data_IF_745584687257
#
_entry.id   IF_745584687257
#
_cell.length_a   1.000
_cell.length_b   1.000
_cell.length_c   1.000
_cell.angle_alpha   90.00
_cell.angle_beta   90.00
_cell.angle_gamma   90.00
#
_symmetry.space_group_name_H-M   'P 1'
#
loop_
_entity.id
_entity.type
_entity.pdbx_description
1 polymer ?
#
# COMPACT_ATOMS: atom_id res chain seq x y z
N UNK A 1 -23.86 -26.37 12.66
CA UNK A 1 -23.67 -26.43 11.17
C UNK A 1 -23.84 -24.92 10.30
N UNK A 2 -22.82 -24.21 9.97
CA UNK A 2 -23.13 -22.87 9.03
C UNK A 2 -23.93 -23.31 7.33
N UNK A 3 -24.84 -22.65 7.24
CA UNK A 3 -25.31 -23.38 6.34
C UNK A 3 -25.00 -22.61 4.92
N UNK A 4 -24.51 -23.77 4.46
CA UNK A 4 -23.39 -23.82 3.28
C UNK A 4 -24.01 -22.73 2.15
N UNK A 5 -24.98 -22.84 1.53
CA UNK A 5 -25.44 -22.41 0.50
C UNK A 5 -25.77 -20.97 0.29
N UNK A 6 -25.87 -20.01 1.36
CA UNK A 6 -25.91 -18.75 1.58
C UNK A 6 -24.72 -17.76 1.93
N UNK A 7 -23.45 -18.99 2.02
CA UNK A 7 -22.10 -18.35 1.96
C UNK A 7 -21.36 -18.12 0.82
N UNK A 8 -21.73 -17.03 0.35
CA UNK A 8 -20.97 -16.89 -0.95
C UNK A 8 -19.61 -16.98 -0.82
N UNK A 9 -18.86 -16.89 -0.14
CA UNK A 9 -17.36 -16.89 0.11
C UNK A 9 -16.59 -17.94 0.12
N UNK A 10 -17.76 -19.17 0.41
CA UNK A 10 -17.24 -20.26 0.58
C UNK A 10 -16.76 -21.37 -0.90
N UNK A 11 -17.31 -20.89 -1.71
CA UNK A 11 -17.00 -21.11 -3.08
C UNK A 11 -15.81 -20.52 -4.05
N UNK A 12 -15.52 -19.66 -3.47
CA UNK A 12 -14.21 -18.61 -3.59
C UNK A 12 -13.04 -20.00 -4.03
N UNK A 13 -12.08 -20.15 -5.00
CA UNK A 13 -10.91 -20.85 -4.98
C UNK A 13 -9.81 -19.40 -4.53
N UNK A 14 -10.06 -18.41 -4.57
CA UNK A 14 -8.81 -16.96 -3.99
C UNK A 14 -8.42 -17.12 -2.87
N UNK A 15 -7.47 -16.78 -2.27
CA UNK A 15 -6.91 -16.86 -1.21
C UNK A 15 -8.02 -16.32 -0.07
N UNK A 16 -7.99 -17.27 0.94
CA UNK A 16 -9.10 -16.12 2.45
C UNK A 16 -8.26 -14.75 2.85
N UNK A 17 -9.10 -13.98 2.87
CA UNK A 17 -8.74 -12.25 3.88
C UNK A 17 -7.83 -12.84 5.00
N UNK A 18 -7.06 -12.31 5.31
CA UNK A 18 -6.24 -12.03 6.41
C UNK A 18 -6.61 -11.91 7.53
N UNK A 19 -6.11 -12.77 8.29
CA UNK A 19 -7.65 -13.18 10.00
C UNK A 19 -8.78 -13.74 9.33
N UNK A 20 -9.22 -14.64 8.16
CA UNK A 20 -10.07 -15.48 7.63
C UNK A 20 -11.10 -14.96 7.16
N UNK A 21 -11.53 -13.65 7.67
CA UNK A 21 -13.27 -12.75 7.18
C UNK A 21 -12.76 -11.19 6.72
N UNK A 22 -13.08 -11.28 5.38
CA UNK A 22 -13.05 -9.35 5.16
C UNK A 22 -13.56 -8.85 5.83
N UNK A 23 -13.28 -7.67 6.22
CA UNK A 23 -13.94 -6.76 7.23
C UNK A 23 -14.64 -6.13 6.26
N UNK A 24 -15.89 -5.21 6.44
CA UNK A 24 -16.49 -4.35 5.43
C UNK A 24 -17.47 -3.78 7.00
N UNK A 25 -17.06 -2.39 6.78
CA UNK A 25 -17.46 -0.98 7.79
C UNK A 25 -18.28 0.00 6.87
N UNK A 26 -18.55 0.05 5.45
CA UNK A 26 -19.19 0.57 4.81
C UNK A 26 -20.66 0.47 4.72
N UNK A 27 -21.22 1.71 5.57
CA UNK A 27 -22.88 2.08 5.84
C UNK A 27 -22.95 3.10 5.20
N UNK A 28 -23.27 2.55 4.08
CA UNK A 28 -24.21 3.29 2.34
C UNK A 28 -25.05 4.07 2.77
N UNK A 29 -25.66 4.02 3.90
CA UNK A 29 -26.98 4.75 4.12
C UNK A 29 -27.24 6.00 4.39
N UNK A 30 -28.26 6.44 4.01
CA UNK A 30 -28.83 7.92 4.17
C UNK A 30 -29.63 7.94 5.96
N UNK A 31 -28.75 8.14 6.91
CA UNK A 31 -28.69 8.33 8.02
C UNK A 31 -29.53 9.68 8.17
N UNK A 32 -30.51 9.87 8.93
CA UNK A 32 -31.03 11.41 8.88
C UNK A 32 -30.22 12.10 10.26
N UNK A 33 -29.32 13.24 9.23
CA UNK A 33 -28.38 13.44 9.88
C UNK A 33 -28.45 14.79 11.11
N UNK A 34 -29.66 14.94 11.82
CA UNK A 34 -30.36 15.16 12.76
C UNK A 34 -30.07 14.37 14.00
N UNK A 35 -29.56 12.99 13.86
CA UNK A 35 -28.78 12.17 14.93
C UNK A 35 -27.11 12.56 14.96
N UNK A 36 -26.91 13.17 14.31
CA UNK A 36 -25.84 13.76 14.74
C UNK A 36 -25.26 14.66 15.19
N UNK A 37 -25.87 15.35 14.66
CA UNK A 37 -25.86 16.96 15.16
C UNK A 37 -25.21 17.39 16.90
N UNK A 38 -25.86 16.32 17.54
CA UNK A 38 -25.78 16.38 19.09
C UNK A 38 -24.34 15.90 19.45
N UNK A 39 -23.52 14.61 18.81
CA UNK A 39 -22.44 14.08 18.50
C UNK A 39 -21.33 15.04 18.69
N UNK A 40 -20.42 14.94 19.76
CA UNK A 40 -18.61 15.29 19.25
C UNK A 40 -17.55 15.08 18.16
N UNK A 41 -17.50 15.87 17.39
CA UNK A 41 -17.16 15.21 16.29
C UNK A 41 -15.29 15.39 16.03
N UNK A 42 -14.64 14.81 15.36
CA UNK A 42 -13.31 15.26 14.65
C UNK A 42 -13.25 15.48 13.48
N UNK A 43 -12.81 16.16 13.04
CA UNK A 43 -11.91 16.37 11.90
C UNK A 43 -10.38 15.87 11.45
N UNK A 44 -10.79 14.88 10.86
CA UNK A 44 -9.79 13.87 9.82
C UNK A 44 -8.72 14.52 9.35
N UNK A 45 -7.67 14.47 8.86
CA UNK A 45 -6.07 15.02 8.30
C UNK A 45 -6.13 13.56 7.08
N UNK A 46 -5.50 13.93 5.93
CA UNK A 46 -5.70 13.16 4.88
C UNK A 46 -5.47 11.58 4.91
N UNK A 47 -4.24 11.53 5.85
CA UNK A 47 -3.43 10.13 5.87
C UNK A 47 -4.40 9.33 7.20
N UNK A 48 -5.18 10.43 7.80
CA UNK A 48 -6.47 9.29 8.54
C UNK A 48 -7.43 9.01 8.01
N UNK A 49 -7.87 9.53 7.33
CA UNK A 49 -9.11 9.47 6.25
C UNK A 49 -9.04 8.25 5.38
N UNK A 50 -7.68 8.21 4.86
CA UNK A 50 -7.25 7.26 3.65
C UNK A 50 -6.93 5.78 4.86
N UNK A 51 -6.88 6.16 5.71
CA UNK A 51 -6.81 4.81 7.10
C UNK A 51 -8.19 4.09 7.34
N UNK A 52 -8.93 5.45 7.73
CA UNK A 52 -10.27 4.89 7.83
C UNK A 52 -11.07 3.88 6.15
N UNK A 53 -10.82 4.91 5.77
CA UNK A 53 -10.85 4.04 4.35
C UNK A 53 -10.64 2.55 4.39
N UNK A 54 -9.69 2.38 4.30
CA UNK A 54 -8.53 0.93 4.00
C UNK A 54 -9.07 0.35 5.20
N UNK A 55 -9.21 0.24 6.08
CA UNK A 55 -10.27 -0.04 7.47
C UNK A 55 -11.63 -0.68 6.75
N UNK A 56 -12.39 0.47 6.41
CA UNK A 56 -13.79 0.57 6.47
C UNK A 56 -13.82 -0.81 4.71
N UNK A 57 -13.41 -0.31 4.19
CA UNK A 57 -13.37 -1.27 2.75
C UNK A 57 -13.02 -3.19 2.85
N UNK A 58 -12.01 -2.71 3.90
CA UNK A 58 -11.31 -4.66 4.32
C UNK A 58 -9.90 -4.39 4.10
N UNK A 59 -9.24 -3.76 3.35
CA UNK A 59 -7.84 -3.58 2.91
C UNK A 59 -7.07 -4.01 3.90
N UNK A 60 -7.66 -3.57 5.20
CA UNK A 60 -6.63 -3.68 6.59
C UNK A 60 -7.58 -4.56 7.44
N UNK A 61 -8.03 -5.57 6.71
CA UNK A 61 -8.69 -6.98 7.77
C UNK A 61 -7.21 -7.38 8.01
N UNK A 62 -7.47 -7.72 9.41
CA UNK A 62 -8.80 -7.90 10.40
C UNK A 62 -9.16 -6.64 11.46
N UNK A 63 -8.64 -5.50 11.21
CA UNK A 63 -8.93 -4.85 11.78
C UNK A 63 -10.43 -4.39 11.79
N UNK A 64 -11.09 -4.00 12.28
CA UNK A 64 -12.62 -3.27 11.90
C UNK A 64 -12.49 -1.60 12.87
N UNK A 65 -11.50 -1.09 13.03
CA UNK A 65 -10.96 0.43 13.84
C UNK A 65 -9.81 0.33 13.84
N UNK A 66 -9.53 1.67 14.53
CA UNK A 66 -8.76 2.48 14.64
C UNK A 66 -7.75 1.40 16.12
N UNK A 67 -6.53 1.37 16.12
CA UNK A 67 -5.91 0.32 17.46
C UNK A 67 -5.98 1.32 18.40
N UNK A 68 -6.76 0.26 19.54
CA UNK A 68 -6.39 0.95 21.00
C UNK A 68 -4.78 0.99 21.65
N UNK A 69 -4.88 0.86 22.93
CA UNK A 69 -3.32 1.08 23.24
C UNK A 69 -2.72 -0.57 23.21
N UNK A 70 -3.55 -1.73 23.69
CA UNK A 70 -3.03 -3.43 23.72
C UNK A 70 -2.84 -3.98 22.37
N UNK A 71 -3.39 -3.10 21.16
CA UNK A 71 -3.28 -3.34 20.10
C UNK A 71 -2.17 -3.01 19.49
N UNK A 72 -1.37 -1.32 19.55
CA UNK A 72 -0.46 -0.81 19.16
C UNK A 72 0.79 -1.75 20.03
N UNK A 73 0.56 -1.43 21.44
CA UNK A 73 1.68 -2.31 22.39
C UNK A 73 2.21 -3.26 21.69
N UNK A 74 1.14 -4.45 21.31
CA UNK A 74 1.44 -5.76 20.82
C UNK A 74 2.02 -5.44 19.48
N UNK A 75 1.34 -4.50 18.21
CA UNK A 75 2.15 -4.23 16.99
C UNK A 75 3.65 -3.95 17.06
N UNK A 76 3.67 -3.08 18.05
CA UNK A 76 5.01 -2.60 18.25
C UNK A 76 6.47 -3.53 18.58
N UNK A 77 5.48 -4.32 19.96
CA UNK A 77 6.83 -5.57 20.14
C UNK A 77 6.98 -6.93 19.57
N UNK A 78 5.71 -6.99 18.90
CA UNK A 78 5.49 -8.82 18.48
C UNK A 78 5.17 -8.81 16.90
N UNK A 79 4.92 -7.69 16.21
CA UNK A 79 4.48 -7.46 15.05
C UNK A 79 2.99 -7.95 15.05
N UNK A 80 2.12 -8.70 15.80
CA UNK A 80 1.01 -9.34 15.95
C UNK A 80 0.01 -8.30 16.46
N UNK A 81 -1.05 -8.33 15.85
CA UNK A 81 -2.30 -8.53 17.05
C UNK A 81 -2.43 -8.91 17.84
N UNK A 82 -3.27 -8.68 19.36
CA UNK A 82 -3.43 -9.19 20.68
C UNK A 82 -3.82 -10.89 20.38
N UNK A 83 -4.83 -11.25 19.40
CA UNK A 83 -4.94 -12.40 19.08
C UNK A 83 -4.33 -13.16 18.32
N UNK A 84 -2.71 -12.69 18.09
CA UNK A 84 -1.60 -13.56 17.64
C UNK A 84 -1.62 -13.18 16.11
N UNK A 85 -2.61 -12.81 15.61
CA UNK A 85 -2.55 -12.53 13.82
C UNK A 85 -1.32 -11.65 13.45
N UNK A 86 -0.50 -11.40 12.63
CA UNK A 86 0.61 -10.97 11.56
C UNK A 86 0.12 -9.56 11.70
N UNK A 87 0.79 -8.46 12.47
CA UNK A 87 0.57 -7.08 11.94
C UNK A 87 1.75 -6.54 12.56
N UNK A 88 1.88 -5.31 11.31
CA UNK A 88 3.23 -4.73 11.30
C UNK A 88 3.28 -3.42 11.57
N UNK A 89 2.51 -2.30 10.83
CA UNK A 89 2.30 -1.18 11.24
C UNK A 89 1.02 -0.77 11.93
N UNK A 90 1.21 0.35 12.68
CA UNK A 90 0.31 0.90 13.85
C UNK A 90 -0.77 1.35 12.75
N UNK A 91 -2.03 1.64 13.40
CA UNK A 91 -3.33 2.37 12.69
C UNK A 91 -4.14 2.98 13.49
N UNK A 92 -3.51 4.15 13.85
CA UNK A 92 -3.99 4.92 14.38
C UNK A 92 -4.62 6.63 14.34
N UNK A 93 -5.69 7.30 14.96
CA UNK A 93 -6.47 7.95 15.38
C UNK A 93 -5.74 9.12 16.58
N UNK A 94 -5.09 9.86 15.61
CA UNK A 94 -4.59 11.38 16.87
C UNK A 94 -5.24 12.22 16.83
N UNK A 95 -5.66 12.73 18.33
CA UNK A 95 -6.35 14.42 18.01
C UNK A 95 -5.47 14.79 19.13
N UNK A 96 -6.36 16.30 19.28
CA UNK A 96 -5.77 17.55 20.16
C UNK A 96 -5.98 17.39 21.32
N UNK A 97 -5.34 17.65 22.34
CA UNK A 97 -5.79 17.22 24.03
C UNK A 97 -7.47 18.16 24.11
N UNK A 98 -7.39 19.71 23.61
CA UNK A 98 -8.39 20.16 23.66
C UNK A 98 -9.75 19.85 23.33
N UNK A 99 -9.99 18.90 21.60
CA UNK A 99 -10.72 17.94 21.38
C UNK A 99 -11.23 16.73 22.22
N UNK A 100 -9.70 15.88 22.89
CA UNK A 100 -9.97 14.75 23.46
C UNK A 100 -10.59 14.96 24.83
N UNK A 101 -10.72 16.69 24.95
CA UNK A 101 -11.38 16.62 26.36
C UNK A 101 -12.98 16.90 26.41
N UNK A 102 -13.52 16.68 25.36
CA UNK A 102 -14.84 16.84 25.32
C UNK A 102 -15.39 14.97 24.86
N UNK A 103 -14.08 14.13 24.49
CA UNK A 103 -14.74 13.11 24.15
C UNK A 103 -14.40 11.72 25.28
N UNK A 104 -15.17 11.20 25.50
CA UNK A 104 -15.06 10.11 26.67
C UNK A 104 -15.35 8.52 26.01
N UNK A 105 -14.48 7.46 27.01
CA UNK A 105 -14.78 6.31 26.18
C UNK A 105 -16.26 5.93 26.21
N UNK A 106 -16.51 5.00 25.40
CA UNK A 106 -18.10 4.41 24.98
C UNK A 106 -19.07 6.06 24.15
N UNK A 107 -18.36 6.35 23.59
CA UNK A 107 -18.94 7.85 23.05
C UNK A 107 -18.57 7.66 21.55
N UNK A 108 -19.74 8.39 20.80
CA UNK A 108 -20.14 8.37 18.94
C UNK A 108 -19.74 9.24 18.43
N UNK A 109 -18.61 9.46 18.26
CA UNK A 109 -17.48 10.49 17.67
C UNK A 109 -17.59 10.44 16.37
N UNK A 110 -18.61 11.41 15.96
CA UNK A 110 -18.38 11.98 14.55
C UNK A 110 -17.05 12.15 13.53
N UNK A 111 -17.24 11.52 11.96
CA UNK A 111 -15.96 11.62 11.47
C UNK A 111 -16.18 12.49 10.55
N UNK A 112 -15.38 13.94 10.41
CA UNK A 112 -15.36 14.80 9.25
C UNK A 112 -14.30 14.50 8.33
N UNK A 113 -14.27 14.80 7.23
CA UNK A 113 -13.01 15.63 6.22
C UNK A 113 -12.98 17.14 6.10
N UNK A 114 -12.14 17.38 5.55
CA UNK A 114 -11.54 18.63 5.80
C UNK A 114 -12.48 19.93 4.93
N UNK A 115 -13.06 19.27 4.27
CA UNK A 115 -14.52 20.01 4.24
C UNK A 115 -15.78 20.06 4.84
N UNK A 116 -15.29 19.58 6.07
CA UNK A 116 -16.33 19.28 7.21
C UNK A 116 -17.55 18.50 6.74
N UNK A 117 -17.57 17.65 5.58
CA UNK A 117 -18.57 16.80 5.46
C UNK A 117 -18.45 15.54 6.48
N UNK A 118 -20.08 15.16 6.91
CA UNK A 118 -19.61 14.01 8.18
C UNK A 118 -19.51 12.74 6.74
N UNK A 119 -18.45 11.91 7.23
CA UNK A 119 -17.76 10.98 6.52
C UNK A 119 -18.05 9.62 7.34
N UNK A 120 -18.22 9.54 8.43
CA UNK A 120 -18.12 8.21 9.11
C UNK A 120 -18.58 8.35 10.68
N UNK A 121 -18.35 7.27 11.36
CA UNK A 121 -18.80 7.44 12.75
C UNK A 121 -17.48 6.84 13.33
N UNK A 122 -17.22 6.89 14.75
CA UNK A 122 -15.94 6.13 15.50
C UNK A 122 -17.00 5.74 17.07
N UNK A 123 -17.10 4.54 17.17
CA UNK A 123 -17.47 3.74 18.91
C UNK A 123 -15.93 3.74 19.44
N UNK A 124 -16.03 4.95 20.48
CA UNK A 124 -14.80 5.16 21.26
C UNK A 124 -14.48 3.74 22.13
N UNK A 125 -13.62 3.25 22.07
CA UNK A 125 -13.39 1.76 23.28
C UNK A 125 -12.55 2.24 23.82
N UNK A 126 -11.50 3.25 23.59
CA UNK A 126 -9.95 3.63 24.61
C UNK A 126 -9.84 4.97 24.16
N UNK A 127 -9.60 5.86 25.18
CA UNK A 127 -8.83 7.04 24.76
C UNK A 127 -7.53 7.19 25.85
N UNK A 128 -6.54 7.17 25.05
CA UNK A 128 -5.43 7.18 25.83
C UNK A 128 -3.88 8.03 25.02
N UNK A 129 -2.64 8.04 25.84
CA UNK A 129 -1.73 8.91 25.86
C UNK A 129 -0.56 7.56 25.55
N UNK A 130 0.04 8.01 24.26
CA UNK A 130 1.27 7.34 24.22
C UNK A 130 2.48 8.32 23.49
N UNK A 131 4.32 7.32 24.26
CA UNK A 131 5.13 8.08 23.59
C UNK A 131 5.33 7.60 22.40
N UNK A 132 5.51 9.05 21.35
CA UNK A 132 5.75 8.59 20.19
C UNK A 132 6.87 8.36 19.70
N UNK A 133 8.24 8.73 20.71
CA UNK A 133 9.33 8.18 20.64
C UNK A 133 9.71 6.76 20.41
N UNK A 134 8.24 6.01 21.25
CA UNK A 134 8.67 4.77 21.07
C UNK A 134 8.27 3.80 20.31
N UNK A 135 7.25 5.10 19.85
CA UNK A 135 6.39 4.51 18.59
C UNK A 135 7.51 4.40 16.96
N UNK A 136 7.91 5.63 16.88
CA UNK A 136 9.22 5.81 16.58
C UNK A 136 10.78 4.72 16.05
N UNK A 137 10.85 4.55 17.32
CA UNK A 137 12.29 3.75 17.54
C UNK A 137 12.00 2.22 17.34
N UNK A 138 10.33 1.58 17.75
CA UNK A 138 10.37 0.65 17.50
C UNK A 138 9.69 0.04 15.72
N UNK A 139 9.36 1.15 15.50
CA UNK A 139 8.69 1.03 13.79
C UNK A 139 9.84 1.27 12.50
N UNK A 140 10.54 2.42 13.43
CA UNK A 140 11.76 2.95 12.01
C UNK A 140 13.50 2.26 12.60
N UNK A 141 13.33 2.04 14.08
CA UNK A 141 14.91 1.89 14.62
C UNK A 141 15.69 3.28 14.98
N UNK A 142 16.66 3.34 15.29
CA UNK A 142 17.22 4.41 15.67
C UNK A 142 17.48 5.07 14.32
N UNK A 143 16.64 6.81 13.84
CA UNK A 143 16.56 7.02 12.34
C UNK A 143 16.43 8.59 12.95
N UNK A 144 17.16 9.31 12.38
CA UNK A 144 17.38 10.84 12.76
C UNK A 144 15.50 11.16 11.86
N UNK A 145 15.42 12.49 12.55
CA UNK A 145 14.38 13.99 12.54
C UNK A 145 13.52 13.47 10.62
N UNK A 146 14.76 13.22 10.24
CA UNK A 146 14.72 13.76 8.85
C UNK A 146 14.20 12.57 7.93
N UNK A 147 13.97 11.14 8.60
CA UNK A 147 13.45 9.83 8.44
C UNK A 147 11.83 10.33 7.90
N UNK A 148 11.03 10.12 6.48
CA UNK A 148 9.83 10.77 6.47
C UNK A 148 8.73 9.83 7.42
N UNK A 149 8.71 8.83 7.39
CA UNK A 149 8.16 7.94 8.32
C UNK A 149 7.89 8.50 9.50
N UNK A 150 9.35 8.76 10.32
CA UNK A 150 9.17 9.17 11.84
C UNK A 150 8.50 10.80 11.96
N UNK A 151 9.08 11.40 11.38
CA UNK A 151 8.42 12.97 10.74
C UNK A 151 6.75 12.81 11.08
N UNK A 152 6.23 11.47 10.03
CA UNK A 152 4.58 11.53 10.19
C UNK A 152 4.39 10.93 12.01
N UNK A 153 5.04 10.54 12.33
CA UNK A 153 4.74 10.16 13.82
C UNK A 153 4.50 10.70 14.85
N UNK A 154 5.72 11.94 14.58
CA UNK A 154 6.21 13.17 15.15
C UNK A 154 5.66 14.25 15.26
N UNK A 155 4.58 14.36 14.25
CA UNK A 155 3.74 15.46 13.78
C UNK A 155 2.15 15.17 14.67
N UNK A 156 2.25 13.54 14.64
CA UNK A 156 0.79 13.70 15.49
C UNK A 156 0.70 14.07 16.77
N UNK A 157 -1.01 14.44 17.14
CA UNK A 157 -1.14 15.11 18.40
C UNK A 157 -0.81 14.10 19.48
N UNK A 158 -1.12 14.65 20.83
CA UNK A 158 -1.12 13.31 21.65
C UNK A 158 -1.85 12.82 22.36
N UNK A 159 -3.41 12.09 22.18
CA UNK A 159 -3.84 11.69 22.34
C UNK A 159 -4.44 10.77 20.75
N UNK A 160 -5.10 9.57 21.28
CA UNK A 160 -5.04 8.47 20.52
C UNK A 160 -6.88 7.75 20.78
N UNK A 161 -7.10 7.93 19.86
CA UNK A 161 -8.80 7.12 20.02
C UNK A 161 -8.73 5.86 19.66
N UNK A 162 -8.68 5.07 19.92
CA UNK A 162 -9.06 3.78 19.76
C UNK A 162 -10.50 3.04 19.71
N UNK A 163 -11.02 2.30 18.83
CA UNK A 163 -12.48 1.89 18.25
C UNK A 163 -12.77 1.64 17.06
N UNK A 164 -13.99 0.99 17.03
CA UNK A 164 -14.42 0.33 15.33
C UNK A 164 -14.88 1.32 14.81
N UNK A 165 -15.15 1.52 13.90
CA UNK A 165 -15.64 2.82 12.83
C UNK A 165 -16.95 2.13 11.94
N UNK A 166 -17.78 3.20 11.13
CA UNK A 166 -18.43 2.69 10.10
C UNK A 166 -18.27 3.86 9.28
N UNK A 167 -17.81 4.06 8.28
CA UNK A 167 -18.06 4.66 6.85
C UNK A 167 -19.41 5.15 5.83
N UNK A 168 -19.52 6.41 5.55
CA UNK A 168 -21.17 5.97 4.74
C UNK A 168 -20.26 7.11 3.64
N UNK A 169 -19.38 7.57 2.94
CA UNK A 169 -18.49 8.29 2.28
C UNK A 169 -17.29 7.59 1.55
N UNK A 170 -16.92 7.38 0.88
CA UNK A 170 -15.91 7.24 0.29
C UNK A 170 -15.27 8.65 -0.68
N UNK A 171 -13.88 8.83 -0.84
CA UNK A 171 -13.30 10.07 -0.76
C UNK A 171 -13.31 9.57 -2.28
N UNK A 172 -13.83 10.77 -3.50
CA UNK A 172 -14.04 10.59 -4.85
C UNK A 172 -12.45 11.49 -5.24
N UNK A 173 -11.71 10.51 -6.08
CA UNK A 173 -10.63 11.49 -6.79
C UNK A 173 -10.33 11.27 -8.28
N UNK A 174 -9.73 11.92 -8.91
CA UNK A 174 -9.41 11.45 -10.52
C UNK A 174 -9.25 10.58 -10.68
N UNK A 175 -8.47 9.19 -9.64
CA UNK A 175 -8.30 8.33 -9.93
C UNK A 175 -9.46 7.48 -9.36
N UNK A 176 -10.50 7.34 -8.58
CA UNK A 176 -11.46 6.62 -8.37
C UNK A 176 -12.01 5.48 -9.21
N UNK A 177 -11.96 5.47 -10.49
CA UNK A 177 -12.20 4.44 -11.80
C UNK A 177 -11.03 3.66 -11.32
N UNK A 178 -10.01 3.60 -10.75
CA UNK A 178 -8.84 2.76 -10.55
C UNK A 178 -8.76 2.14 -9.16
N UNK A 179 -9.39 2.71 -8.63
CA UNK A 179 -9.02 2.13 -6.35
C UNK A 179 -10.59 1.18 -6.14
N UNK A 180 -10.28 -0.05 -6.88
CA UNK A 180 -11.19 -0.96 -6.51
C UNK A 180 -10.74 -1.21 -5.37
N UNK A 181 -12.10 -1.84 -4.52
CA UNK A 181 -12.45 -2.05 -3.45
C UNK A 181 -11.92 -3.37 -3.23
N UNK A 182 -11.33 -4.48 -1.96
CA UNK A 182 -10.84 -5.96 -2.11
C UNK A 182 -12.34 -6.77 -2.82
N UNK A 183 -13.32 -6.38 -2.48
CA UNK A 183 -14.75 -7.00 -2.74
C UNK A 183 -14.77 -7.24 -4.33
N UNK A 184 -14.45 -6.08 -4.84
CA UNK A 184 -14.56 -5.84 -6.33
C UNK A 184 -13.60 -6.70 -6.84
N UNK A 185 -11.94 -6.56 -6.48
CA UNK A 185 -10.84 -7.04 -7.09
C UNK A 185 -11.13 -8.41 -6.75
N UNK A 186 -11.48 -9.33 -5.74
CA UNK A 186 -11.60 -10.10 -5.56
C UNK A 186 -13.12 -11.16 -6.54
N UNK A 187 -13.81 -10.23 -6.94
CA UNK A 187 -15.06 -10.45 -7.91
C UNK A 187 -14.79 -10.54 -9.00
N UNK A 188 -13.52 -9.44 -10.23
CA UNK A 188 -13.23 -9.63 -10.68
C UNK A 188 -12.26 -10.64 -10.64
N UNK A 189 -11.18 -11.55 -9.88
CA UNK A 189 -10.51 -12.40 -10.26
C UNK A 189 -11.32 -13.17 -10.08
N UNK A 190 -12.20 -13.68 -9.94
CA UNK A 190 -13.51 -15.11 -10.06
C UNK A 190 -13.62 -14.71 -11.54
N UNK A 191 -14.43 -13.87 -11.84
CA UNK A 191 -15.00 -13.31 -13.14
C UNK A 191 -13.75 -13.88 -14.63
N UNK A 192 -12.41 -13.45 -13.72
CA UNK A 192 -11.41 -14.34 -14.42
C UNK A 192 -11.01 -15.49 -14.59
N UNK A 193 -11.61 -16.49 -13.58
CA UNK A 193 -11.24 -17.86 -12.86
C UNK A 193 -10.05 -17.97 -12.91
N UNK A 194 -9.60 -16.89 -12.13
CA UNK A 194 -8.43 -16.95 -11.56
C UNK A 194 -7.99 -17.39 -10.09
N UNK A 195 -7.13 -18.01 -9.48
CA UNK A 195 -7.05 -18.64 -8.31
C UNK A 195 -5.90 -18.55 -7.82
N UNK A 196 -4.57 -17.99 -8.47
CA UNK A 196 -2.93 -17.32 -8.28
C UNK A 196 -3.08 -16.41 -8.69
N UNK A 197 -3.13 -15.39 -7.90
CA UNK A 197 -2.64 -14.10 -8.31
C UNK A 197 -1.29 -13.14 -7.72
N UNK A 198 -0.94 -12.47 -8.76
CA UNK A 198 0.28 -12.18 -7.95
C UNK A 198 0.22 -10.49 -7.88
N UNK A 199 0.42 -10.19 -7.01
CA UNK A 199 0.32 -8.64 -6.76
C UNK A 199 1.44 -8.13 -6.92
N UNK A 200 1.52 -7.03 -7.89
CA UNK A 200 2.53 -5.82 -7.72
C UNK A 200 2.34 -4.61 -6.76
N UNK A 201 3.46 -4.45 -6.30
CA UNK A 201 3.58 -2.76 -5.71
C UNK A 201 4.51 -2.12 -6.23
N UNK A 202 4.05 -0.64 -6.43
CA UNK A 202 4.87 0.16 -7.23
C UNK A 202 4.82 1.51 -7.00
N UNK A 203 5.38 2.73 -6.63
CA UNK A 203 5.31 4.00 -6.51
C UNK A 203 6.27 4.70 -7.51
N UNK A 204 6.65 4.01 -8.68
CA UNK A 204 7.17 4.77 -9.25
C UNK A 204 6.54 4.48 -11.10
N UNK A 205 7.04 4.85 -12.11
CA UNK A 205 6.42 4.74 -13.34
C UNK A 205 7.05 3.23 -13.93
N UNK A 206 6.70 2.32 -14.62
CA UNK A 206 7.51 1.14 -15.31
C UNK A 206 8.83 1.16 -16.07
N UNK A 207 9.75 0.42 -16.21
CA UNK A 207 10.58 0.40 -16.52
C UNK A 207 10.86 -1.13 -16.65
N UNK A 208 11.99 -1.63 -17.57
CA UNK A 208 12.31 -2.91 -18.05
C UNK A 208 12.50 -3.61 -16.91
N UNK A 209 12.99 -3.28 -15.62
CA UNK A 209 13.41 -4.25 -14.68
C UNK A 209 12.28 -4.58 -14.16
N UNK A 210 10.65 -3.62 -13.64
CA UNK A 210 9.66 -3.80 -13.53
C UNK A 210 8.91 -5.22 -14.05
N UNK A 211 8.96 -4.68 -15.50
CA UNK A 211 8.57 -5.54 -16.50
C UNK A 211 9.02 -6.78 -16.32
N UNK A 212 10.60 -7.14 -16.30
CA UNK A 212 11.21 -8.48 -16.09
C UNK A 212 10.64 -9.10 -14.74
N UNK A 213 10.46 -8.28 -12.99
CA UNK A 213 9.93 -9.04 -12.41
C UNK A 213 8.87 -9.36 -12.35
N UNK A 214 7.98 -8.50 -12.63
CA UNK A 214 6.18 -8.61 -13.29
C UNK A 214 6.20 -10.14 -13.95
N UNK A 215 6.79 -10.35 -15.40
CA UNK A 215 6.81 -11.46 -16.39
C UNK A 215 7.57 -13.03 -15.55
N UNK A 216 8.68 -12.21 -15.02
CA UNK A 216 9.24 -13.72 -14.44
C UNK A 216 8.12 -14.13 -12.44
N UNK A 217 7.67 -13.28 -12.38
CA UNK A 217 6.96 -13.41 -10.61
C UNK A 217 5.73 -14.36 -11.24
N UNK A 218 5.14 -14.02 -12.14
CA UNK A 218 4.32 -14.94 -13.21
C UNK A 218 4.63 -16.03 -12.90
N UNK A 219 5.64 -16.52 -13.85
CA UNK A 219 6.23 -17.96 -13.74
C UNK A 219 6.74 -18.84 -12.82
N UNK A 220 7.54 -17.97 -11.87
CA UNK A 220 8.19 -18.24 -10.28
C UNK A 220 6.74 -18.74 -9.71
N UNK A 221 6.14 -17.86 -9.48
CA UNK A 221 4.90 -18.14 -8.64
C UNK A 221 3.73 -19.10 -9.46
N UNK A 222 3.88 -19.26 -10.26
CA UNK A 222 2.85 -20.38 -11.27
C UNK A 222 1.39 -19.39 -11.39
N UNK A 223 1.43 -17.98 -11.42
CA UNK A 223 0.35 -17.72 -11.35
C UNK A 223 -0.45 -17.45 -12.37
N UNK A 224 -1.67 -17.68 -12.62
CA UNK A 224 -2.63 -17.27 -13.74
C UNK A 224 -2.95 -15.68 -13.70
N UNK A 225 -2.93 -14.52 -13.21
CA UNK A 225 -3.17 -13.56 -13.15
C UNK A 225 -2.22 -12.61 -12.37
N UNK A 226 -1.69 -11.47 -13.05
CA UNK A 226 -0.91 -10.37 -12.45
C UNK A 226 -2.16 -9.04 -11.58
N UNK A 227 -1.78 -8.97 -10.91
CA UNK A 227 -2.33 -7.41 -10.27
C UNK A 227 -1.57 -6.69 -9.60
N UNK A 228 -1.41 -5.75 -11.23
CA UNK A 228 -0.55 -4.15 -11.09
C UNK A 228 -1.33 -3.23 -10.07
N UNK A 229 -0.54 -3.19 -9.07
CA UNK A 229 -1.35 -2.14 -8.05
C UNK A 229 -0.30 -0.83 -7.33
N UNK A 230 -0.20 0.46 -8.54
CA UNK A 230 0.73 1.22 -8.05
C UNK A 230 -0.02 2.15 -6.85
N UNK A 231 1.13 2.53 -6.43
CA UNK A 231 0.36 3.75 -4.98
C UNK A 231 0.24 4.68 -5.62
N UNK A 232 -1.35 5.31 -5.11
CA UNK A 232 -1.58 6.37 -5.77
C UNK A 232 -1.97 7.39 -3.95
N UNK A 233 -1.86 8.20 -3.71
CA UNK A 233 -2.21 9.46 -2.61
C UNK A 233 -1.12 10.18 -1.99
N UNK A 234 -0.46 10.65 -0.70
CA UNK A 234 0.24 11.49 -0.48
C UNK A 234 1.75 10.59 -0.66
N UNK A 235 3.16 11.60 -1.68
CA UNK A 235 4.05 11.09 -1.59
C UNK A 235 4.99 12.44 -1.65
N UNK A 236 6.20 11.74 -1.37
CA UNK A 236 7.40 13.37 -1.14
C UNK A 236 7.54 13.74 -2.20
N UNK A 237 7.86 14.99 -2.24
CA UNK A 237 9.15 15.71 -2.66
C UNK A 237 9.78 14.46 -3.43
N UNK A 238 9.86 15.14 -5.63
CA UNK A 238 10.45 14.54 -6.21
C UNK A 238 9.82 13.68 -6.66
N UNK A 239 9.18 12.62 -6.00
CA UNK A 239 8.55 11.44 -6.48
C UNK A 239 7.85 11.62 -7.73
N UNK A 240 7.72 10.83 -8.80
CA UNK A 240 6.43 11.10 -9.68
C UNK A 240 5.18 11.08 -9.29
N UNK A 241 4.54 12.06 -10.00
CA UNK A 241 2.90 12.15 -9.81
C UNK A 241 2.00 10.97 -9.94
N UNK A 242 0.97 10.90 -9.58
CA UNK A 242 -0.05 9.65 -9.45
C UNK A 242 -0.62 9.39 -10.91
N UNK A 243 -0.51 10.04 -11.76
CA UNK A 243 -0.98 10.94 -12.97
C UNK A 243 0.12 10.15 -13.89
N UNK A 244 1.43 10.41 -13.71
CA UNK A 244 2.87 9.97 -14.99
C UNK A 244 2.67 8.74 -14.55
N UNK A 245 2.09 7.81 -12.68
CA UNK A 245 2.29 6.18 -12.86
C UNK A 245 1.53 5.51 -13.53
N UNK A 246 0.05 5.83 -13.04
CA UNK A 246 -1.66 5.41 -13.89
C UNK A 246 -0.51 5.63 -15.47
N UNK A 247 -0.78 6.59 -15.94
CA UNK A 247 0.12 6.73 -17.64
C UNK A 247 0.42 5.49 -17.88
N UNK A 248 1.20 5.09 -17.17
CA UNK A 248 2.71 4.69 -17.56
C UNK A 248 2.26 2.92 -17.12
N UNK A 249 1.31 2.81 -16.61
CA UNK A 249 0.93 1.02 -16.76
C UNK A 249 -0.55 0.75 -17.19
N UNK A 250 -1.44 2.25 -17.89
CA UNK A 250 -2.31 1.88 -18.96
C UNK A 250 -1.60 1.55 -20.10
N UNK A 251 -0.61 2.26 -20.35
CA UNK A 251 -0.21 1.94 -21.88
C UNK A 251 0.75 0.72 -21.85
N UNK A 252 1.50 0.27 -20.34
CA UNK A 252 1.48 -1.33 -20.34
C UNK A 252 0.46 -2.42 -20.69
N UNK A 253 -0.71 -2.06 -20.30
CA UNK A 253 -2.02 -2.97 -19.71
C UNK A 253 -2.36 -3.14 -21.54
N UNK A 254 -2.49 -2.07 -22.27
CA UNK A 254 -3.07 -1.74 -23.57
C UNK A 254 -2.12 -2.37 -24.78
N UNK A 255 -0.80 -2.39 -24.40
CA UNK A 255 0.13 -2.60 -25.77
C UNK A 255 1.28 -3.92 -25.46
N UNK A 256 1.30 -4.08 -23.91
CA UNK A 256 2.39 -5.08 -23.63
C UNK A 256 2.18 -5.92 -22.83
N UNK A 257 1.16 -6.49 -22.46
CA UNK A 257 0.46 -7.53 -21.50
C UNK A 257 -0.52 -7.76 -22.07
N UNK A 258 -1.22 -9.30 -21.81
CA UNK A 258 -2.02 -10.32 -22.31
C UNK A 258 -3.06 -9.45 -21.36
N UNK A 259 -4.36 -9.13 -22.00
CA UNK A 259 -5.44 -8.79 -21.40
C UNK A 259 -6.00 -9.49 -20.41
N UNK A 260 -6.31 -10.85 -20.41
CA UNK A 260 -6.30 -12.39 -19.70
C UNK A 260 -6.06 -12.47 -18.88
N UNK A 261 -4.37 -11.78 -18.79
CA UNK A 261 -3.63 -12.39 -17.66
C UNK A 261 -2.98 -10.93 -16.75
N UNK A 262 -3.74 -9.95 -17.16
CA UNK A 262 -3.69 -8.43 -16.27
C UNK A 262 -4.68 -8.09 -15.88
N UNK A 263 -4.90 -7.64 -14.49
CA UNK A 263 -5.54 -6.55 -13.82
C UNK A 263 -4.83 -5.39 -13.40
N UNK A 264 -5.59 -4.29 -13.51
CA UNK A 264 -5.27 -2.84 -13.27
C UNK A 264 -6.07 -2.25 -11.97
N UNK A 265 -5.01 -1.83 -10.83
CA UNK A 265 -5.89 -0.85 -9.76
C UNK A 265 -5.21 0.17 -9.18
N UNK A 266 -5.73 1.01 -8.56
CA UNK A 266 -4.16 1.42 -7.42
C UNK A 266 -4.86 1.80 -6.22
N UNK A 267 -3.54 1.96 -5.07
CA UNK A 267 -3.76 1.37 -4.11
C UNK A 267 -3.49 2.65 -3.47
N UNK A 268 -4.95 3.48 -3.21
CA UNK A 268 -5.25 4.77 -2.49
C UNK A 268 -4.45 4.68 -1.01
N UNK A 269 -2.95 5.20 -0.52
CA UNK A 269 -2.69 5.35 0.22
C UNK A 269 -1.59 6.58 0.21
N UNK A 270 -0.90 6.45 1.46
CA UNK A 270 0.10 6.67 1.70
C UNK A 270 1.18 5.82 2.18
N UNK A 271 2.52 6.22 1.62
CA UNK A 271 4.04 5.52 2.07
C UNK A 271 4.49 5.72 3.74
N UNK A 272 4.18 5.02 4.13
CA UNK A 272 4.62 4.87 5.66
C UNK A 272 6.59 5.45 5.56
N UNK A 273 6.90 4.15 5.06
CA UNK A 273 8.47 4.39 4.73
C UNK A 273 9.23 3.45 5.70
N UNK A 274 8.10 2.99 6.68
CA UNK A 274 8.73 1.70 7.47
C UNK A 274 9.29 0.12 6.89
N UNK A 275 9.47 0.45 5.80
CA UNK A 275 10.76 -0.50 4.96
C UNK A 275 10.70 -2.36 5.40
N UNK A 276 10.95 -3.32 5.53
CA UNK A 276 10.83 -4.62 5.86
C UNK A 276 9.13 -4.45 6.65
N UNK A 277 9.18 -3.62 7.98
CA UNK A 277 7.57 -3.89 8.26
C UNK A 277 6.20 -3.46 7.50
N UNK A 278 6.89 -2.09 6.44
CA UNK A 278 5.69 -2.13 5.39
C UNK A 278 5.71 -2.73 4.47
N UNK A 279 6.76 -3.77 3.80
CA UNK A 279 6.70 -4.66 3.16
C UNK A 279 5.56 -5.90 3.89
N UNK A 280 5.88 -6.18 5.17
CA UNK A 280 5.17 -7.27 5.26
C UNK A 280 3.52 -6.71 5.38
N UNK A 281 3.08 -5.36 5.77
CA UNK A 281 2.11 -4.55 5.89
C UNK A 281 1.45 -4.76 4.08
N UNK A 282 2.10 -4.24 3.39
CA UNK A 282 1.84 -4.18 2.01
C UNK A 282 1.26 -5.45 1.30
N UNK A 283 1.71 -6.59 1.53
CA UNK A 283 1.47 -8.04 1.09
C UNK A 283 0.05 -8.48 1.93
N UNK A 284 0.18 -8.60 3.35
CA UNK A 284 -1.32 -8.05 3.94
C UNK A 284 -2.68 -7.50 3.30
N UNK A 285 -1.93 -6.14 2.79
CA UNK A 285 -3.17 -5.75 1.83
C UNK A 285 -3.16 -5.91 0.71
N UNK A 286 -2.35 -6.84 -0.08
CA UNK A 286 -2.82 -7.76 -0.91
C UNK A 286 -3.27 -9.23 -0.83
N UNK A 287 -3.14 -9.53 0.01
CA UNK A 287 -4.03 -10.82 0.24
C UNK A 287 -5.39 -10.42 0.60
N UNK A 288 -5.56 -9.51 1.21
CA UNK A 288 -7.32 -9.05 1.58
C UNK A 288 -7.56 -8.24 0.20
N UNK A 289 -6.49 -7.91 -0.86
CA UNK A 289 -7.29 -7.95 -2.11
C UNK A 289 -7.30 -9.38 -2.94
N UNK A 290 -7.33 -10.33 -2.64
CA UNK A 290 -7.44 -11.40 -3.30
C UNK A 290 -5.90 -11.98 -3.50
N UNK A 291 -4.91 -11.64 -3.62
CA UNK A 291 -3.42 -12.08 -4.11
C UNK A 291 -2.74 -13.16 -3.52
N UNK A 292 -3.12 -14.35 -3.82
CA UNK A 292 -2.06 -15.35 -3.97
C UNK A 292 -0.69 -15.19 -3.51
N UNK A 293 -0.06 -14.41 -4.60
CA UNK A 293 1.40 -14.33 -4.10
C UNK A 293 1.85 -12.81 -4.32
N UNK A 294 2.76 -12.29 -3.84
CA UNK A 294 3.34 -10.87 -3.81
C UNK A 294 4.52 -10.88 -4.22
N UNK A 295 5.10 -10.12 -4.97
CA UNK A 295 6.56 -9.38 -5.48
C UNK A 295 7.07 -9.14 -4.22
N UNK A 296 7.88 -9.12 -4.08
CA UNK A 296 9.48 -8.19 -3.15
C UNK A 296 10.48 -8.14 -3.88
N UNK A 297 10.57 -6.64 -3.99
CA UNK A 297 12.07 -6.89 -4.61
C UNK A 297 13.04 -6.42 -3.35
N UNK A 298 14.62 -6.29 -4.06
CA UNK A 298 15.81 -6.05 -3.34
C UNK A 298 15.06 -4.93 -1.44
N UNK A 299 15.16 -3.64 -2.33
CA UNK A 299 14.46 -2.97 -1.51
C UNK A 299 13.34 -1.84 -1.77
N UNK A 300 12.36 -3.08 -1.31
CA UNK A 300 10.62 -3.03 -0.79
C UNK A 300 10.20 -2.21 -0.01
N UNK A 301 9.72 -0.64 -0.44
CA UNK A 301 9.44 0.19 0.46
C UNK A 301 10.29 0.86 1.02
N UNK A 302 11.84 0.62 0.73
CA UNK A 302 12.59 1.45 1.70
C UNK A 302 12.93 2.97 1.19
N UNK A 303 13.82 3.78 1.60
CA UNK A 303 14.18 4.98 1.16
C UNK A 303 15.77 5.46 0.78
N UNK A 304 15.94 3.91 0.16
CA UNK A 304 17.41 3.70 -0.58
C UNK A 304 18.60 4.00 0.83
N UNK A 305 18.57 4.28 2.15
CA UNK A 305 19.50 4.45 3.12
C UNK A 305 19.91 2.77 3.20
N UNK A 306 21.00 2.32 2.96
CA UNK A 306 21.86 1.20 3.48
C UNK A 306 21.75 0.34 4.44
N UNK A 307 21.93 1.78 5.60
CA UNK A 307 22.05 1.26 7.11
C UNK A 307 21.09 0.33 7.56
N UNK A 308 19.68 1.03 7.11
CA UNK A 308 18.36 0.56 7.28
C UNK A 308 17.81 -0.77 6.94
N UNK A 309 18.16 -1.07 5.98
CA UNK A 309 18.17 -2.49 5.04
C UNK A 309 18.58 -3.21 6.21
N UNK A 310 18.19 -3.84 6.97
CA UNK A 310 18.68 -4.94 7.87
C UNK A 310 18.72 -6.27 6.86
N UNK A 311 19.63 -6.87 6.82
CA UNK A 311 20.26 -7.52 6.44
C UNK A 311 19.60 -9.34 6.50
N UNK A 312 18.34 -9.42 7.22
CA UNK A 312 17.73 -10.50 7.40
C UNK A 312 16.21 -9.90 7.02
N UNK A 313 15.75 -11.12 6.51
CA UNK A 313 14.44 -10.85 5.43
C UNK A 313 13.64 -11.21 6.71
N UNK A 314 12.72 -9.97 6.60
CA UNK A 314 11.45 -10.32 7.77
C UNK A 314 10.39 -10.91 7.44
N UNK A 315 9.97 -11.66 6.18
CA UNK A 315 9.18 -12.66 5.71
C UNK A 315 9.77 -13.97 6.62
N UNK A 316 11.34 -14.62 6.37
CA UNK A 316 11.20 -15.53 7.00
C UNK A 316 11.07 -15.50 8.95
N UNK A 317 11.05 -14.62 9.01
CA UNK A 317 9.97 -14.40 10.98
C UNK A 317 8.65 -14.91 10.93
N UNK A 318 7.78 -15.49 10.03
CA UNK A 318 6.72 -15.35 10.01
C UNK A 318 6.57 -16.43 8.66
N UNK A 319 6.21 -17.56 9.83
CA UNK A 319 5.78 -19.25 8.94
C UNK A 319 4.66 -18.90 9.33
N UNK A 320 3.40 -18.26 9.61
CA UNK A 320 2.22 -18.22 9.37
C UNK A 320 1.55 -17.35 8.55
N UNK A 321 2.46 -16.79 7.08
CA UNK A 321 2.08 -15.99 6.59
C UNK A 321 1.07 -16.31 5.42
N UNK A 322 -0.20 -16.30 5.05
CA UNK A 322 -0.73 -16.96 4.27
C UNK A 322 -0.31 -16.93 2.60
N UNK A 323 0.27 -15.12 2.05
CA UNK A 323 0.16 -15.17 1.15
C UNK A 323 1.50 -15.81 0.63
N UNK A 324 2.30 -15.83 -0.31
CA UNK A 324 3.54 -16.35 -0.57
C UNK A 324 4.26 -15.20 -1.42
N UNK A 325 5.32 -14.99 -0.97
CA UNK A 325 6.38 -14.22 -1.31
C UNK A 325 7.03 -14.14 -2.62
N UNK A 326 7.32 -13.93 -3.82
CA UNK A 326 8.07 -13.96 -4.53
C UNK A 326 8.80 -12.89 -4.62
N UNK A 327 10.53 -13.60 -4.40
CA UNK A 327 11.71 -12.83 -3.80
C UNK A 327 12.28 -12.29 -4.96
N UNK A 328 12.63 -11.18 -5.68
CA UNK A 328 13.64 -10.89 -6.59
C UNK A 328 14.79 -10.07 -5.91
N UNK A 329 16.03 -10.47 -6.28
CA UNK A 329 17.32 -9.73 -6.21
C UNK A 329 17.18 -8.29 -6.97
N UNK A 330 18.52 -7.77 -6.78
CA UNK A 330 18.57 -6.27 -8.25
C UNK A 330 18.74 -7.02 -9.82
N UNK A 331 17.82 -6.28 -10.17
CA UNK A 331 17.79 -6.49 -11.97
C UNK A 331 18.72 -5.56 -12.29
N UNK A 332 19.80 -6.26 -13.34
CA UNK A 332 20.17 -5.71 -14.15
C UNK A 332 19.85 -5.98 -15.96
N UNK A 333 20.82 -4.92 -16.73
CA UNK A 333 20.54 -5.18 -18.57
C UNK A 333 22.14 -5.57 -18.50
N UNK A 334 22.46 -7.25 -19.11
CA UNK A 334 23.68 -7.31 -19.62
C UNK A 334 23.80 -7.05 -20.95
N UNK A 335 24.81 -5.71 -21.57
CA UNK A 335 24.69 -5.29 -22.82
C UNK A 335 25.31 -6.91 -23.92
N UNK A 336 26.17 -7.50 -23.73
CA UNK A 336 26.60 -8.63 -24.28
C UNK A 336 25.66 -9.40 -24.17
N UNK A 337 24.95 -10.36 -23.49
CA UNK A 337 23.83 -10.86 -23.84
C UNK A 337 22.14 -10.38 -24.47
N UNK A 338 22.20 -8.72 -24.15
CA UNK A 338 20.96 -8.22 -24.24
C UNK A 338 19.53 -8.43 -23.91
N UNK A 339 20.07 -9.13 -22.41
CA UNK A 339 19.08 -9.97 -21.16
C UNK A 339 18.77 -9.30 -20.33
N UNK A 340 17.77 -8.93 -19.76
CA UNK A 340 17.64 -8.63 -18.43
C UNK A 340 18.20 -10.01 -17.26
N UNK A 341 18.87 -9.73 -16.41
CA UNK A 341 19.29 -10.83 -15.52
C UNK A 341 19.23 -10.04 -14.33
N UNK A 342 18.68 -11.08 -13.38
CA UNK A 342 18.78 -11.09 -12.20
C UNK A 342 20.05 -11.10 -11.25
N UNK A 343 20.68 -10.69 -10.35
CA UNK A 343 21.46 -11.08 -9.92
C UNK A 343 21.29 -12.26 -9.01
N UNK A 344 22.37 -13.63 -9.34
CA UNK A 344 22.79 -14.37 -8.37
C UNK A 344 24.13 -14.67 -7.77
N UNK A 345 24.25 -15.17 -7.08
CA UNK A 345 25.91 -15.72 -6.35
C UNK A 345 26.79 -16.73 -7.33
N UNK A 346 26.03 -16.85 -8.22
CA UNK A 346 26.37 -18.33 -9.34
C UNK A 346 26.91 -17.48 -10.42
N UNK A 347 26.49 -16.51 -10.60
CA UNK A 347 27.23 -15.79 -12.14
C UNK A 347 27.96 -14.97 -11.98
N UNK A 348 29.53 -15.69 -12.33
CA UNK A 348 30.31 -15.16 -12.66
C UNK A 348 30.69 -14.07 -14.32
N UNK A 349 29.86 -12.75 -14.12
CA UNK A 349 29.09 -12.09 -14.95
C UNK A 349 30.54 -11.18 -14.80
N UNK A 350 31.34 -10.86 -15.62
CA UNK A 350 32.33 -9.72 -15.67
C UNK A 350 31.52 -8.17 -15.34
N UNK A 351 31.46 -7.41 -14.10
CA UNK A 351 30.70 -6.14 -13.62
C UNK A 351 30.50 -5.03 -14.93
N UNK A 352 31.74 -5.09 -16.08
CA UNK A 352 31.57 -4.17 -16.89
C UNK A 352 30.70 -4.40 -17.91
N UNK A 353 29.83 -5.66 -17.97
CA UNK A 353 28.87 -5.65 -19.19
C UNK A 353 27.38 -5.45 -18.47
N UNK A 354 27.08 -5.35 -17.32
CA UNK A 354 25.87 -5.23 -16.36
C UNK A 354 25.29 -3.72 -15.75
N UNK A 355 24.42 -3.20 -17.23
CA UNK A 355 23.83 -2.02 -16.52
C UNK A 355 22.89 -1.90 -15.72
N UNK A 356 22.79 -1.12 -14.50
CA UNK A 356 22.11 -0.69 -13.13
C UNK A 356 20.71 -0.31 -13.86
N UNK A 357 19.72 -0.30 -13.17
CA UNK A 357 18.52 0.60 -13.61
C UNK A 357 18.14 1.66 -12.56
N UNK A 358 18.47 2.43 -12.37
CA UNK A 358 18.26 3.46 -11.23
C UNK A 358 17.14 4.12 -11.76
N UNK A 359 16.34 4.29 -10.30
CA UNK A 359 15.10 5.35 -10.27
C UNK A 359 15.75 6.95 -10.52
N UNK A 360 17.00 6.84 -9.75
CA UNK A 360 17.68 8.71 -9.58
C UNK A 360 18.22 8.96 -10.81
N UNK A 361 18.80 8.14 -11.69
CA UNK A 361 18.92 8.29 -12.78
C UNK A 361 18.38 8.41 -13.58
N UNK A 362 17.14 7.73 -13.82
CA UNK A 362 15.92 8.28 -14.71
C UNK A 362 15.19 9.38 -14.43
N UNK A 363 15.21 9.84 -13.35
CA UNK A 363 15.28 11.37 -12.70
C UNK A 363 15.91 12.33 -13.14
N UNK A 364 16.56 12.13 -13.40
CA UNK A 364 17.90 12.89 -13.51
C UNK A 364 17.79 13.29 -15.05
N UNK A 365 17.65 12.36 -15.89
CA UNK A 365 17.67 12.33 -17.13
C UNK A 365 15.85 12.62 -17.45
N UNK A 366 14.93 12.60 -16.99
CA UNK A 366 13.67 13.65 -17.47
C UNK A 366 13.95 15.12 -17.19
N UNK A 367 14.79 15.40 -15.70
CA UNK A 367 14.90 16.16 -15.29
C UNK A 367 15.54 17.39 -16.19
N UNK A 368 16.84 16.64 -17.33
CA UNK A 368 17.46 17.12 -17.86
C UNK A 368 16.98 17.36 -19.64
N UNK A 369 15.99 17.18 -19.71
CA UNK A 369 14.83 16.86 -21.01
C UNK A 369 15.44 16.04 -21.82
N UNK A 370 16.29 14.32 -21.13
CA UNK A 370 16.78 13.53 -22.01
C UNK A 370 15.75 12.24 -21.81
N UNK A 371 15.86 10.99 -22.70
CA UNK A 371 14.95 9.90 -22.62
C UNK A 371 16.36 9.13 -22.25
N UNK A 372 15.61 8.13 -21.20
CA UNK A 372 16.13 7.20 -21.07
C UNK A 372 16.32 5.84 -22.03
N UNK A 373 17.54 5.05 -22.41
CA UNK A 373 17.69 4.67 -23.58
C UNK A 373 16.51 3.49 -23.50
N UNK A 374 16.44 2.84 -24.62
CA UNK A 374 15.49 2.02 -24.83
C UNK A 374 15.68 0.44 -23.85
N UNK A 375 16.99 -0.22 -23.68
CA UNK A 375 16.95 -1.22 -22.60
C UNK A 375 16.81 -0.88 -21.01
N UNK A 376 16.29 0.31 -21.02
CA UNK A 376 15.99 1.38 -19.62
C UNK A 376 14.69 1.46 -19.30
N UNK A 377 13.66 1.78 -20.24
CA UNK A 377 12.29 2.06 -20.29
C UNK A 377 11.73 1.85 -22.03
N UNK A 378 10.58 1.55 -22.34
CA UNK A 378 9.84 1.20 -23.21
C UNK A 378 9.89 2.81 -24.04
N UNK A 379 10.06 2.62 -25.48
CA UNK A 379 10.33 4.20 -25.90
C UNK A 379 9.41 5.27 -25.76
N UNK A 380 7.80 4.15 -25.49
CA UNK A 380 6.21 5.26 -25.78
C UNK A 380 5.97 5.85 -24.30
N UNK A 381 6.59 5.20 -23.40
CA UNK A 381 6.22 5.85 -21.66
C UNK A 381 7.46 6.47 -21.54
N UNK A 382 8.97 6.40 -21.95
CA UNK A 382 9.87 7.48 -22.46
C UNK A 382 9.35 9.00 -22.80
N UNK A 383 8.67 9.10 -24.33
CA UNK A 383 7.86 9.90 -24.67
C UNK A 383 6.52 10.36 -23.75
N UNK A 384 5.66 9.80 -23.70
CA UNK A 384 4.76 10.10 -22.57
C UNK A 384 5.39 11.35 -21.33
N UNK A 385 6.46 10.37 -20.65
CA UNK A 385 6.79 11.38 -19.49
C UNK A 385 7.39 12.92 -20.43
N UNK A 386 8.23 12.71 -21.62
CA UNK A 386 8.55 14.05 -22.16
C UNK A 386 7.63 14.72 -22.59
N UNK A 387 6.83 14.35 -23.32
CA UNK A 387 5.76 15.19 -23.76
C UNK A 387 4.89 16.04 -22.90
N UNK A 388 4.74 15.28 -21.26
CA UNK A 388 4.41 15.90 -20.09
C UNK A 388 5.23 16.79 -19.83
N UNK A 389 6.40 17.15 -19.55
CA UNK A 389 6.82 17.92 -19.61
C UNK A 389 7.17 18.99 -20.16
N UNK A 390 6.91 18.84 -21.67
CA UNK A 390 7.15 19.73 -22.44
C UNK A 390 5.92 20.59 -22.52
N UNK A 391 4.76 20.36 -22.29
CA UNK A 391 3.51 20.70 -22.13
C UNK A 391 3.35 21.09 -20.81
N UNK A 392 4.47 21.14 -19.85
CA UNK A 392 4.33 22.01 -18.29
C UNK A 392 3.10 21.10 -17.41
N UNK A 393 3.41 20.48 -17.52
CA UNK A 393 2.47 19.36 -16.79
C UNK A 393 3.16 18.72 -15.24
N UNK A 394 2.73 18.76 -14.42
CA UNK A 394 3.46 18.53 -12.99
C UNK A 394 3.41 16.64 -13.21
N UNK A 395 4.99 16.74 -13.57
CA UNK A 395 5.42 15.17 -13.61
C UNK A 395 5.92 14.85 -12.38
N UNK A 396 6.49 15.80 -11.68
CA UNK A 396 7.07 15.40 -10.27
C UNK A 396 6.53 16.28 -9.02
N UNK A 397 6.14 15.56 -7.70
CA UNK A 397 5.89 16.48 -7.06
C UNK A 397 6.61 16.95 -6.71
N UNK A 398 6.22 18.83 -6.26
CA UNK A 398 6.94 19.86 -5.53
C UNK A 398 7.02 19.63 -4.58
#
# INVERSE_FOLDING_TARGET
>A
MTNYIFDSDNTSSIIKPHGGILIDRLCLINEDKSYYKDLQSVTLKENQQLDLEKIATGVYSPLKGFMDKKDLESVLNNMRLPNNIIWTIPILLDISKEVAANIRERDKVVLLDINNEIIGLLHVSEKFQYDKHIIINRVYGDVGIDHPGAKLIDIMNPVFLGGEIELYKLKQSDYSQYDLTPKQTRRLFNEKNWTKVIGFHTRNPIHMAHEFIQVSGMKKGDCEGLFLHPVVGMKKTNDYTSSIIIKSYEIMQKEYYEEDKTAFGVFSTYSRYAGPREAVFTAICRQNYGCSHFIVGRDHTGIGNKNINNKKDIFASFNDLAIKIVKFNKVYYSKSSKKYIEQSNDLDIKDDDMMEISGTETRELFQSGKCPPKWFMRPKISKMIMDSINNKMDVFVK
#
